data_IF_782493033906
#
_entry.id   IF_782493033906
#
_cell.length_a   1.000
_cell.length_b   1.000
_cell.length_c   1.000
_cell.angle_alpha   90.00
_cell.angle_beta   90.00
_cell.angle_gamma   90.00
#
_symmetry.space_group_name_H-M   'P 1'
#
loop_
_entity.id
_entity.type
_entity.pdbx_description
1 polymer ?
#
# COMPACT_ATOMS: atom_id res chain seq x y z
N UNK A 1 38.01 48.36 -6.40
CA UNK A 1 37.60 47.40 -7.55
C UNK A 1 38.83 46.81 -7.94
N UNK A 2 38.55 45.07 -8.02
CA UNK A 2 39.31 44.05 -8.67
C UNK A 2 38.02 43.13 -9.20
N UNK A 3 38.03 43.33 -10.68
CA UNK A 3 37.64 42.51 -11.65
C UNK A 3 37.47 40.68 -11.19
N UNK A 4 36.13 40.46 -11.29
CA UNK A 4 35.89 38.73 -10.88
C UNK A 4 36.47 38.29 -12.35
N UNK A 5 37.58 37.54 -12.77
CA UNK A 5 37.53 37.15 -13.94
C UNK A 5 37.25 35.51 -13.37
N UNK A 6 36.66 34.45 -14.83
CA UNK A 6 35.98 33.35 -14.50
C UNK A 6 35.98 31.98 -14.13
N UNK A 7 35.31 31.83 -13.61
CA UNK A 7 35.28 30.73 -12.74
C UNK A 7 35.27 29.88 -13.91
N UNK A 8 36.72 29.36 -14.22
CA UNK A 8 36.60 27.89 -15.47
C UNK A 8 36.18 26.87 -14.78
N UNK A 9 34.84 26.34 -15.43
CA UNK A 9 34.05 25.34 -15.05
C UNK A 9 35.36 24.48 -15.41
N UNK A 10 35.79 23.83 -14.83
CA UNK A 10 36.74 22.12 -15.51
C UNK A 10 35.81 21.53 -15.65
N UNK A 11 35.78 20.57 -17.30
CA UNK A 11 34.87 19.73 -17.00
C UNK A 11 35.09 18.43 -16.45
N UNK A 12 34.07 17.69 -15.46
CA UNK A 12 34.38 16.65 -14.64
C UNK A 12 35.05 15.52 -15.26
N UNK A 13 36.15 15.22 -15.73
CA UNK A 13 36.61 14.74 -16.32
C UNK A 13 36.44 13.07 -15.18
N UNK A 14 36.08 12.25 -15.38
CA UNK A 14 35.71 10.68 -14.97
C UNK A 14 37.27 9.97 -15.30
N UNK A 15 37.87 10.08 -14.30
CA UNK A 15 39.34 9.48 -14.75
C UNK A 15 38.64 7.78 -14.31
N UNK A 16 38.87 7.41 -15.56
CA UNK A 16 38.41 5.89 -15.83
C UNK A 16 39.62 4.99 -15.97
N UNK A 17 40.75 5.55 -15.45
CA UNK A 17 41.79 4.58 -15.20
C UNK A 17 42.29 3.30 -13.86
N UNK A 18 41.29 3.93 -13.27
CA UNK A 18 40.97 2.37 -12.42
C UNK A 18 39.85 1.24 -12.55
N UNK A 19 39.46 2.01 -13.42
CA UNK A 19 38.07 0.89 -14.38
C UNK A 19 39.25 -0.27 -15.05
N UNK A 20 39.73 0.43 -15.87
CA UNK A 20 41.03 -0.09 -16.62
C UNK A 20 41.79 -1.18 -16.25
N UNK A 21 42.14 -1.54 -15.10
CA UNK A 21 43.17 -2.24 -14.22
C UNK A 21 41.97 -3.39 -13.42
N UNK A 22 40.99 -3.73 -13.17
CA UNK A 22 40.29 -4.65 -12.73
C UNK A 22 38.57 -4.98 -13.67
N UNK A 23 39.31 -5.94 -14.97
CA UNK A 23 38.28 -6.16 -16.26
C UNK A 23 37.28 -7.22 -15.34
N UNK A 24 37.53 -7.53 -14.13
CA UNK A 24 36.51 -8.29 -13.22
C UNK A 24 35.53 -7.17 -12.37
N UNK A 25 35.71 -6.19 -12.15
CA UNK A 25 35.02 -4.98 -11.58
C UNK A 25 34.57 -4.72 -12.52
N UNK A 26 34.77 -4.51 -13.82
CA UNK A 26 33.93 -4.08 -14.69
C UNK A 26 32.88 -5.19 -15.49
N UNK A 27 33.31 -6.89 -15.45
CA UNK A 27 32.28 -7.21 -15.67
C UNK A 27 31.14 -7.20 -15.18
N UNK A 28 31.42 -7.51 -13.26
CA UNK A 28 30.86 -7.39 -12.53
C UNK A 28 29.65 -6.08 -12.37
N UNK A 29 30.27 -5.24 -12.47
CA UNK A 29 29.40 -3.72 -12.71
C UNK A 29 28.75 -4.07 -13.96
N UNK A 30 29.16 -4.30 -14.94
CA UNK A 30 28.07 -4.55 -15.88
C UNK A 30 26.50 -5.91 -16.09
N UNK A 31 27.63 -6.63 -15.19
CA UNK A 31 26.39 -8.18 -14.75
C UNK A 31 25.12 -7.30 -13.82
N UNK A 32 25.70 -6.57 -12.98
CA UNK A 32 25.01 -6.02 -11.78
C UNK A 32 23.86 -4.51 -12.71
N UNK A 33 23.96 -4.23 -13.68
CA UNK A 33 23.54 -3.22 -14.74
C UNK A 33 22.48 -3.71 -15.71
N UNK A 34 23.29 -5.17 -15.98
CA UNK A 34 22.09 -5.88 -17.38
C UNK A 34 21.19 -6.84 -15.98
N UNK A 35 21.73 -7.28 -14.88
CA UNK A 35 20.34 -7.88 -13.65
C UNK A 35 19.21 -6.91 -13.61
N UNK A 36 19.86 -5.73 -13.49
CA UNK A 36 18.83 -4.46 -13.16
C UNK A 36 17.69 -3.79 -14.21
N UNK A 37 18.31 -4.03 -15.11
CA UNK A 37 17.73 -3.83 -16.80
C UNK A 37 16.85 -5.01 -17.07
N UNK A 38 16.98 -6.59 -16.66
CA UNK A 38 16.84 -7.70 -16.56
C UNK A 38 15.18 -7.42 -15.93
N UNK A 39 15.88 -7.54 -14.54
CA UNK A 39 14.28 -7.60 -13.62
C UNK A 39 13.65 -6.11 -13.82
N UNK A 40 14.20 -5.09 -14.74
CA UNK A 40 13.11 -3.72 -15.24
C UNK A 40 12.29 -4.33 -16.08
N UNK A 41 12.65 -5.50 -16.82
CA UNK A 41 11.44 -5.65 -17.94
C UNK A 41 10.64 -7.32 -17.33
N UNK A 42 10.82 -7.78 -16.02
CA UNK A 42 9.44 -8.36 -15.92
C UNK A 42 8.80 -7.38 -14.70
N UNK A 43 8.88 -5.89 -14.40
CA UNK A 43 7.97 -5.32 -14.05
C UNK A 43 7.55 -4.34 -14.78
N UNK A 44 7.80 -4.04 -16.39
CA UNK A 44 7.23 -3.27 -17.45
C UNK A 44 6.14 -4.35 -17.82
N UNK A 45 4.93 -4.44 -17.86
CA UNK A 45 3.89 -4.53 -18.41
C UNK A 45 4.05 -4.48 -19.96
N UNK A 46 4.91 -3.51 -20.40
CA UNK A 46 4.30 -3.29 -21.72
C UNK A 46 6.00 -3.71 -22.66
N UNK A 47 6.01 -4.33 -23.70
CA UNK A 47 7.86 -4.60 -24.06
C UNK A 47 8.24 -3.71 -25.12
N UNK A 48 7.05 -2.62 -25.72
CA UNK A 48 7.57 -1.94 -26.63
C UNK A 48 8.24 -0.22 -25.49
N UNK A 49 7.77 0.33 -24.51
CA UNK A 49 7.75 1.50 -23.95
C UNK A 49 8.30 1.05 -22.42
N UNK A 50 9.68 1.70 -22.49
CA UNK A 50 9.76 2.23 -20.60
C UNK A 50 9.12 2.94 -20.06
N UNK A 51 8.79 2.59 -18.88
CA UNK A 51 7.79 3.47 -18.32
C UNK A 51 8.81 4.87 -17.91
N UNK A 52 8.20 5.93 -17.74
CA UNK A 52 8.74 6.97 -16.79
C UNK A 52 8.64 6.65 -15.21
N UNK A 53 9.86 7.96 -14.89
CA UNK A 53 9.65 7.64 -13.44
C UNK A 53 8.01 8.10 -12.85
N UNK A 54 7.85 8.83 -13.30
CA UNK A 54 5.97 9.58 -12.64
C UNK A 54 5.36 8.33 -12.99
N UNK A 55 5.07 7.49 -14.15
CA UNK A 55 4.18 6.78 -14.84
C UNK A 55 4.43 5.39 -14.13
N UNK A 56 5.80 5.23 -13.64
CA UNK A 56 5.98 3.69 -12.32
C UNK A 56 5.32 4.57 -11.15
N UNK A 57 5.69 5.62 -10.40
CA UNK A 57 5.09 5.98 -8.97
C UNK A 57 3.52 5.99 -9.19
N UNK A 58 2.84 6.06 -10.23
CA UNK A 58 1.49 6.45 -9.96
C UNK A 58 0.76 5.10 -10.27
N UNK A 59 1.61 4.12 -10.53
CA UNK A 59 0.64 2.69 -11.10
C UNK A 59 1.22 2.07 -9.56
N UNK A 60 2.30 2.56 -8.83
CA UNK A 60 2.84 1.67 -7.52
C UNK A 60 1.29 2.13 -6.72
N UNK A 61 1.03 3.71 -6.84
CA UNK A 61 0.25 3.95 -5.88
C UNK A 61 -1.59 3.20 -6.00
N UNK A 62 -1.85 3.54 -7.47
CA UNK A 62 -3.33 2.58 -7.69
C UNK A 62 -2.69 1.09 -7.22
N UNK A 63 -2.15 0.11 -7.46
CA UNK A 63 -1.65 -1.15 -7.18
C UNK A 63 -2.01 -0.96 -5.93
N UNK A 64 -1.06 -0.10 -4.86
CA UNK A 64 -1.18 -0.37 -3.32
C UNK A 64 -2.68 0.02 -3.20
N UNK A 65 -3.56 1.27 -3.58
CA UNK A 65 -4.88 1.67 -3.09
C UNK A 65 -5.74 0.19 -3.82
N UNK A 66 -5.88 -0.23 -5.09
CA UNK A 66 -6.34 -1.02 -5.08
C UNK A 66 -6.36 -2.43 -4.28
N UNK A 67 -4.92 -3.08 -3.97
CA UNK A 67 -4.85 -3.76 -2.91
C UNK A 67 -5.26 -3.51 -1.74
N UNK A 68 -5.20 -2.58 -0.98
CA UNK A 68 -6.10 -2.09 0.34
C UNK A 68 -7.06 -2.16 0.10
N UNK A 69 -8.34 -1.74 -0.59
CA UNK A 69 -9.13 -1.85 -1.06
C UNK A 69 -9.92 -3.36 -0.77
N UNK A 70 -9.42 -4.09 -1.83
CA UNK A 70 -9.49 -5.43 -1.22
C UNK A 70 -9.32 -5.74 0.06
N UNK A 71 -8.72 -5.47 0.61
CA UNK A 71 -8.85 -5.81 2.16
C UNK A 71 -9.58 -5.51 3.15
N UNK A 72 -10.29 -4.24 2.88
CA UNK A 72 -11.14 -3.35 3.69
C UNK A 72 -12.27 -4.08 3.27
N UNK A 73 -12.78 -4.19 1.67
CA UNK A 73 -13.74 -5.17 1.40
C UNK A 73 -14.02 -6.24 1.69
N UNK A 74 -12.78 -7.30 2.36
CA UNK A 74 -12.55 -8.50 2.90
C UNK A 74 -12.68 -7.97 4.23
N UNK A 75 -12.88 -7.32 5.10
CA UNK A 75 -12.68 -6.98 6.69
C UNK A 75 -14.10 -6.80 6.89
N UNK A 76 -14.69 -5.98 5.81
CA UNK A 76 -15.92 -5.42 6.07
C UNK A 76 -17.35 -6.61 6.00
N UNK A 77 -17.16 -7.55 4.85
CA UNK A 77 -17.45 -9.18 4.89
C UNK A 77 -17.30 -9.43 5.74
N UNK A 78 -16.37 -9.92 6.61
CA UNK A 78 -16.28 -10.77 7.49
C UNK A 78 -16.71 -10.53 8.96
N UNK A 79 -17.07 -8.92 9.03
CA UNK A 79 -17.73 -8.63 10.41
C UNK A 79 -19.41 -8.72 9.89
N UNK A 80 -19.62 -8.41 8.64
CA UNK A 80 -21.13 -8.92 8.05
C UNK A 80 -21.20 -10.58 8.74
N UNK A 81 -20.77 -11.57 8.12
CA UNK A 81 -20.75 -12.77 8.06
C UNK A 81 -20.63 -13.06 10.08
N UNK A 82 -19.64 -12.77 11.10
CA UNK A 82 -19.64 -12.64 12.15
C UNK A 82 -21.30 -11.96 12.62
N UNK A 83 -21.96 -10.93 12.40
CA UNK A 83 -22.88 -10.60 12.79
C UNK A 83 -24.02 -11.30 11.96
N UNK A 84 -24.21 -12.13 10.99
CA UNK A 84 -24.78 -13.35 10.38
C UNK A 84 -25.05 -14.11 11.00
N UNK A 85 -23.64 -14.79 11.82
CA UNK A 85 -23.40 -15.93 12.50
C UNK A 85 -24.40 -16.17 13.76
N UNK A 86 -24.15 -14.68 14.18
CA UNK A 86 -25.03 -14.71 15.67
C UNK A 86 -23.81 -14.83 16.36
N UNK A 87 -23.18 -14.13 16.57
CA UNK A 87 -21.52 -13.92 17.42
C UNK A 87 -21.74 -13.30 19.13
N UNK A 88 -23.12 -13.40 19.26
CA UNK A 88 -23.10 -13.51 20.95
C UNK A 88 -22.77 -14.86 21.60
N UNK A 89 -22.59 -15.66 20.76
CA UNK A 89 -22.94 -17.24 20.77
C UNK A 89 -21.12 -17.91 20.97
N UNK A 90 -20.49 -17.03 20.56
CA UNK A 90 -18.62 -16.43 20.29
C UNK A 90 -17.88 -15.66 20.15
N UNK A 91 -18.34 -14.79 21.46
CA UNK A 91 -16.78 -13.45 21.84
C UNK A 91 -15.54 -13.70 21.40
N UNK A 92 -14.78 -14.78 21.56
CA UNK A 92 -13.66 -15.47 21.31
C UNK A 92 -13.47 -15.05 19.63
N UNK A 93 -14.20 -15.41 18.54
CA UNK A 93 -14.02 -15.44 17.36
C UNK A 93 -14.48 -13.90 17.11
N UNK A 94 -14.97 -12.80 17.73
CA UNK A 94 -15.12 -11.77 17.57
C UNK A 94 -13.64 -10.89 17.95
N UNK A 95 -13.13 -11.44 18.53
CA UNK A 95 -12.23 -10.74 19.23
C UNK A 95 -10.66 -11.56 18.31
N UNK A 96 -10.69 -12.51 17.79
CA UNK A 96 -9.41 -12.43 16.83
C UNK A 96 -9.57 -12.34 15.62
N UNK A 97 -11.03 -12.04 14.88
CA UNK A 97 -10.88 -11.69 13.64
C UNK A 97 -10.98 -9.75 13.75
N UNK A 98 -11.49 -9.37 15.01
CA UNK A 98 -11.58 -8.05 15.27
C UNK A 98 -10.08 -7.83 15.49
N UNK A 99 -8.85 -8.54 15.28
CA UNK A 99 -7.49 -7.64 15.85
C UNK A 99 -7.05 -8.16 14.30
N UNK A 100 -7.21 -9.16 13.47
CA UNK A 100 -6.98 -8.88 12.53
C UNK A 100 -7.29 -7.94 11.70
N UNK A 101 -8.25 -7.15 11.84
CA UNK A 101 -9.00 -6.35 10.90
C UNK A 101 -8.58 -5.03 11.19
N UNK A 102 -8.08 -4.58 12.84
CA UNK A 102 -7.36 -3.47 13.48
C UNK A 102 -6.14 -3.67 12.68
N UNK A 103 -5.37 -4.62 12.50
CA UNK A 103 -3.97 -4.83 11.86
C UNK A 103 -4.10 -4.05 10.64
N UNK A 104 -5.02 -4.70 10.10
CA UNK A 104 -4.81 -4.03 8.21
C UNK A 104 -5.16 -3.19 7.93
N UNK A 105 -6.40 -2.65 9.27
CA UNK A 105 -6.53 -0.91 9.63
C UNK A 105 -5.02 0.14 9.21
N UNK A 106 -4.67 -0.65 10.23
CA UNK A 106 -3.31 0.24 11.17
C UNK A 106 -2.21 0.13 10.01
N UNK A 107 -2.06 -0.74 9.24
CA UNK A 107 -1.49 -1.20 8.15
C UNK A 107 -1.26 -0.22 6.83
N UNK A 108 -3.18 0.20 7.06
CA UNK A 108 -3.27 1.08 5.83
C UNK A 108 -2.21 2.24 5.25
N UNK A 109 -2.53 2.15 4.13
CA UNK A 109 -1.15 3.59 4.05
C UNK A 109 -1.57 4.17 2.56
N UNK A 110 -2.67 4.13 2.23
CA UNK A 110 -3.28 5.20 1.19
C UNK A 110 -3.65 5.81 1.79
N UNK A 111 -3.46 7.09 1.07
CA UNK A 111 -4.63 8.03 2.19
C UNK A 111 -5.84 8.71 1.52
N UNK A 112 -6.16 7.90 0.42
CA UNK A 112 -7.16 8.33 -0.10
C UNK A 112 -8.03 7.12 0.61
N UNK A 113 -8.01 6.08 1.10
CA UNK A 113 -8.59 5.46 1.85
C UNK A 113 -8.79 5.57 3.23
N UNK A 114 -8.32 6.98 3.98
CA UNK A 114 -8.11 7.31 5.60
C UNK A 114 -9.76 6.72 5.45
N UNK A 115 -10.71 7.60 4.99
CA UNK A 115 -12.37 7.87 5.23
C UNK A 115 -12.85 6.26 5.53
N UNK A 116 -12.67 5.18 4.64
CA UNK A 116 -13.07 3.92 4.47
C UNK A 116 -12.62 3.24 5.80
N UNK A 117 -11.01 3.19 6.01
CA UNK A 117 -10.51 3.03 7.18
C UNK A 117 -11.41 3.32 8.20
N UNK A 118 -11.87 4.63 8.50
CA UNK A 118 -12.46 5.10 10.10
C UNK A 118 -13.93 4.54 9.65
N UNK A 119 -14.17 3.99 8.62
CA UNK A 119 -15.72 3.71 8.72
C UNK A 119 -15.68 1.89 9.41
N UNK A 120 -15.27 1.52 8.53
CA UNK A 120 -14.46 0.26 8.93
C UNK A 120 -14.01 -0.22 10.60
N UNK A 121 -13.57 0.92 11.14
CA UNK A 121 -13.03 1.03 12.71
C UNK A 121 -14.31 1.13 13.37
N UNK A 122 -15.20 2.30 13.02
CA UNK A 122 -16.44 2.07 13.68
C UNK A 122 -17.33 1.09 13.43
N UNK A 123 -17.23 0.35 12.58
CA UNK A 123 -17.78 -1.14 12.19
C UNK A 123 -17.63 -1.83 13.54
N UNK A 124 -16.26 -2.17 13.39
CA UNK A 124 -15.37 -2.67 14.53
C UNK A 124 -15.63 -2.76 15.80
N UNK A 125 -15.92 -1.49 16.16
CA UNK A 125 -15.92 -1.05 17.59
C UNK A 125 -17.52 -1.25 17.84
N UNK A 126 -18.31 -1.05 16.73
CA UNK A 126 -19.93 -1.56 16.59
C UNK A 126 -20.02 -3.04 16.77
N UNK A 127 -19.26 -3.59 16.60
CA UNK A 127 -19.04 -5.00 16.33
C UNK A 127 -18.43 -5.75 17.83
N UNK A 128 -17.60 -5.42 18.47
CA UNK A 128 -16.84 -5.08 19.67
C UNK A 128 -17.79 -5.45 20.74
N UNK A 129 -18.67 -4.01 20.85
CA UNK A 129 -19.59 -3.68 21.81
C UNK A 129 -20.21 -4.36 21.69
N UNK A 130 -21.56 -4.63 20.57
CA UNK A 130 -22.21 -6.01 20.43
C UNK A 130 -21.73 -7.07 21.16
N UNK A 131 -20.50 -7.71 20.70
CA UNK A 131 -20.00 -8.91 21.13
C UNK A 131 -19.99 -9.63 22.92
N UNK A 132 -19.81 -8.05 23.87
CA UNK A 132 -19.48 -7.99 25.03
C UNK A 132 -21.07 -7.72 25.57
N UNK A 133 -22.34 -7.33 25.08
CA UNK A 133 -23.61 -6.70 25.15
C UNK A 133 -23.86 -5.27 25.22
N UNK A 134 -22.21 -4.68 25.18
CA UNK A 134 -22.61 -3.09 25.53
C UNK A 134 -23.01 -2.29 24.48
N UNK A 135 -23.40 -3.03 23.23
CA UNK A 135 -24.31 -2.35 22.28
C UNK A 135 -25.28 -2.79 21.72
N UNK A 136 -26.44 -2.62 21.32
CA UNK A 136 -27.31 -3.33 20.27
C UNK A 136 -26.95 -3.78 18.85
N UNK A 137 -27.44 -5.23 18.80
CA UNK A 137 -26.84 -5.60 17.27
C UNK A 137 -27.45 -4.79 16.03
N UNK A 138 -28.73 -3.99 15.97
CA UNK A 138 -28.76 -2.99 15.09
C UNK A 138 -27.87 -2.12 15.02
N UNK A 139 -27.17 -1.43 16.09
CA UNK A 139 -26.25 -0.78 15.91
C UNK A 139 -25.11 -1.31 15.27
N UNK A 140 -24.73 -2.50 15.56
CA UNK A 140 -23.30 -3.16 15.12
C UNK A 140 -23.57 -3.26 13.37
N UNK A 141 -25.27 -3.81 13.20
CA UNK A 141 -25.58 -3.85 11.80
C UNK A 141 -25.74 -1.99 10.97
N UNK A 142 -26.03 -1.85 11.75
CA UNK A 142 -26.17 -0.84 10.93
C UNK A 142 -24.38 0.48 10.88
N UNK A 143 -23.73 0.27 11.69
CA UNK A 143 -22.00 0.45 10.89
C UNK A 143 -21.45 -0.40 10.40
N UNK A 144 -21.80 -1.62 10.34
CA UNK A 144 -21.29 -2.68 9.10
C UNK A 144 -21.79 -2.52 7.84
N UNK A 145 -23.23 -1.80 7.92
CA UNK A 145 -23.81 -1.62 6.07
C UNK A 145 -22.99 0.13 5.99
N UNK A 146 -22.93 0.35 6.67
CA UNK A 146 -22.40 2.21 6.61
C UNK A 146 -20.67 1.95 5.54
N UNK A 147 -20.14 1.32 6.61
CA UNK A 147 -18.88 0.91 6.21
C UNK A 147 -18.53 -0.03 4.58
N UNK A 148 -19.92 -0.74 4.48
CA UNK A 148 -20.00 -1.16 3.27
C UNK A 148 -20.31 -0.57 2.27
N UNK A 149 -20.83 0.81 2.58
CA UNK A 149 -20.96 1.48 1.56
C UNK A 149 -20.20 2.49 1.16
N UNK A 150 -19.49 3.07 2.23
CA UNK A 150 -18.16 3.65 1.91
C UNK A 150 -17.20 3.04 1.37
N UNK A 151 -17.04 1.81 1.28
CA UNK A 151 -15.57 0.77 0.62
C UNK A 151 -16.32 0.65 -0.53
N UNK A 152 -17.95 0.24 -0.99
CA UNK A 152 -18.19 0.31 -2.62
C UNK A 152 -18.42 1.81 -3.27
N UNK A 153 -18.80 2.79 -2.28
CA UNK A 153 -18.98 3.90 -3.06
C UNK A 153 -17.62 5.01 -3.18
N UNK A 154 -16.38 4.68 -2.87
CA UNK A 154 -15.15 5.28 -2.62
C UNK A 154 -14.11 5.39 -4.15
N UNK A 155 -15.21 4.61 -4.88
CA UNK A 155 -14.26 4.11 -6.23
C UNK A 155 -14.64 4.79 -7.46
N UNK A 156 -15.36 6.28 -7.14
CA UNK A 156 -15.64 7.41 -8.24
C UNK A 156 -15.17 9.03 -7.87
#
# INVERSE_FOLDING_TARGET
MRRYEGKDFLPVEIDLSILKRNELAIAIIVLCFAAVVGLGKVFTPDPVRVLSWQEWQVRKVTRQESSERRVLAADVNQLADILNAGASENPARVQIVGQSIQRDIDIGSAESLADERAALQAALDATWGWSIGNQSYNAAVAATLQAQEHIANGGN
#
